data_IF_068017808424
#
_entry.id   IF_068017808424
#
_cell.length_a   1.000
_cell.length_b   1.000
_cell.length_c   1.000
_cell.angle_alpha   90.00
_cell.angle_beta   90.00
_cell.angle_gamma   90.00
#
_symmetry.space_group_name_H-M   'P 1'
#
loop_
_entity.id
_entity.type
_entity.pdbx_description
1 polymer ?
#
# COMPACT_ATOMS: atom_id res chain seq x y z
N UNK A 1 8.43 -1.74 -43.68
CA UNK A 1 8.84 -1.83 -42.29
C UNK A 1 8.43 -1.27 -41.39
N UNK A 2 8.35 0.29 -41.62
CA UNK A 2 8.16 0.88 -40.61
C UNK A 2 6.68 1.30 -39.76
N UNK A 3 5.74 0.75 -40.66
CA UNK A 3 4.46 1.08 -40.34
C UNK A 3 4.00 -0.72 -39.45
N UNK A 4 4.49 -1.76 -39.46
CA UNK A 4 4.30 -2.87 -39.08
C UNK A 4 4.76 -2.34 -37.45
N UNK A 5 5.65 -1.90 -37.92
CA UNK A 5 6.65 -1.23 -35.92
C UNK A 5 5.86 -0.48 -35.41
N UNK A 6 5.20 0.53 -35.97
CA UNK A 6 3.78 1.68 -35.47
C UNK A 6 3.31 1.13 -34.63
N UNK A 7 2.67 0.10 -35.34
CA UNK A 7 0.93 -0.71 -35.06
C UNK A 7 1.50 -1.65 -33.68
N UNK A 8 2.46 -1.99 -34.04
CA UNK A 8 3.40 -2.89 -32.49
C UNK A 8 3.39 -2.31 -31.62
N UNK A 9 3.78 -1.05 -31.45
CA UNK A 9 3.95 0.16 -30.71
C UNK A 9 2.47 0.55 -29.97
N UNK A 10 1.86 0.70 -31.12
CA UNK A 10 0.38 1.36 -30.48
C UNK A 10 -0.51 0.28 -29.75
N UNK A 11 -0.15 -1.08 -29.88
CA UNK A 11 -1.09 -2.12 -29.56
C UNK A 11 -0.22 -2.68 -27.88
N UNK A 12 1.06 -2.42 -27.78
CA UNK A 12 2.05 -3.16 -27.19
C UNK A 12 1.54 -1.75 -26.00
N UNK A 13 1.46 -0.67 -26.02
CA UNK A 13 1.31 0.51 -25.44
C UNK A 13 -0.01 0.53 -24.30
N UNK A 14 -1.27 0.28 -24.46
CA UNK A 14 -2.18 -0.22 -24.25
C UNK A 14 -2.27 -1.10 -23.40
N UNK A 15 -1.97 -2.04 -23.37
CA UNK A 15 -1.78 -3.67 -22.97
C UNK A 15 -0.88 -3.55 -21.95
N UNK A 16 0.24 -3.04 -21.98
CA UNK A 16 1.84 -2.29 -20.59
C UNK A 16 1.08 -1.61 -19.79
N UNK A 17 0.05 -0.70 -20.34
CA UNK A 17 -0.72 0.71 -18.87
C UNK A 17 -1.23 -0.83 -18.54
N UNK A 18 -2.58 -0.97 -19.17
CA UNK A 18 -3.30 -2.19 -18.50
C UNK A 18 -3.00 -2.77 -17.23
N UNK A 19 -1.65 -3.69 -17.82
CA UNK A 19 -0.80 -4.72 -16.77
C UNK A 19 0.10 -3.41 -15.73
N UNK A 20 0.70 -2.32 -15.95
CA UNK A 20 0.61 -1.40 -14.93
C UNK A 20 -0.38 -1.16 -13.53
N UNK A 21 -1.33 -0.48 -14.47
CA UNK A 21 -2.78 -0.23 -13.22
C UNK A 21 -2.83 -1.28 -12.78
N UNK A 22 -3.35 -2.97 -13.14
CA UNK A 22 -3.40 -3.81 -12.58
C UNK A 22 -2.22 -4.24 -11.17
N UNK A 23 -1.42 -4.03 -11.57
CA UNK A 23 -0.24 -4.45 -10.93
C UNK A 23 -0.15 -3.27 -9.41
N UNK A 24 -0.54 -1.93 -9.91
CA UNK A 24 -0.46 -0.99 -8.67
C UNK A 24 -2.01 -1.01 -8.17
N UNK A 25 -2.61 -1.92 -8.25
CA UNK A 25 -4.14 -1.88 -7.79
C UNK A 25 -3.98 -3.24 -6.84
N UNK A 26 -3.11 -4.12 -7.37
CA UNK A 26 -2.61 -5.48 -6.64
C UNK A 26 -2.06 -4.98 -5.15
N UNK A 27 -1.21 -4.26 -5.43
CA UNK A 27 -0.29 -3.96 -4.21
C UNK A 27 -1.17 -2.57 -3.17
N UNK A 28 -1.92 -2.12 -3.69
CA UNK A 28 -2.77 -1.18 -3.00
C UNK A 28 -3.66 -1.95 -2.26
N UNK A 29 -3.99 -2.88 -3.10
CA UNK A 29 -5.49 -3.87 -2.29
C UNK A 29 -4.50 -4.46 -0.92
N UNK A 30 -3.00 -5.31 -1.18
CA UNK A 30 -2.05 -5.37 -0.25
C UNK A 30 -1.96 -4.63 1.06
N UNK A 31 -1.73 -3.46 0.67
CA UNK A 31 -1.92 -2.20 1.67
C UNK A 31 -2.92 -2.31 2.79
N UNK A 32 -4.09 -2.04 1.71
CA UNK A 32 -5.41 -2.21 2.60
C UNK A 32 -5.74 -2.92 3.48
N UNK A 33 -5.31 -4.32 3.41
CA UNK A 33 -5.87 -5.52 3.90
C UNK A 33 -5.03 -5.86 4.89
N UNK A 34 -6.14 -5.73 6.25
CA UNK A 34 -5.51 -5.69 7.44
C UNK A 34 -5.16 -6.92 8.11
N UNK A 35 -5.32 -8.17 7.32
CA UNK A 35 -4.60 -9.77 7.19
C UNK A 35 -3.11 -8.90 7.26
N UNK A 36 -2.50 -8.39 6.47
CA UNK A 36 -1.15 -7.85 5.90
C UNK A 36 -0.19 -6.94 7.23
N UNK A 37 -1.07 -6.40 7.59
CA UNK A 37 -0.87 -5.17 8.80
C UNK A 37 0.63 -5.95 9.23
N UNK A 38 1.04 -6.77 9.81
CA UNK A 38 1.89 -7.47 10.48
C UNK A 38 3.12 -7.60 9.43
N UNK A 39 3.29 -8.13 8.33
CA UNK A 39 3.77 -8.63 7.04
C UNK A 39 4.70 -6.80 6.74
N UNK A 40 3.62 -6.26 6.45
CA UNK A 40 3.76 -4.97 5.89
C UNK A 40 4.71 -4.05 7.10
N UNK A 41 4.47 -4.34 8.27
CA UNK A 41 5.12 -3.60 9.50
C UNK A 41 6.66 -4.38 9.20
N UNK A 42 6.76 -5.14 9.15
CA UNK A 42 7.88 -6.30 9.23
C UNK A 42 8.40 -6.15 8.09
N UNK A 43 8.18 -5.86 6.94
CA UNK A 43 9.11 -5.49 5.34
C UNK A 43 9.55 -4.52 5.74
N UNK A 44 8.76 -3.08 6.13
CA UNK A 44 9.49 -1.96 6.29
C UNK A 44 10.75 -2.02 7.58
N UNK A 45 10.85 -2.62 8.62
CA UNK A 45 11.55 -2.99 9.62
C UNK A 45 12.86 -3.05 8.92
N UNK A 46 12.82 -4.74 8.26
CA UNK A 46 13.85 -5.26 7.36
C UNK A 46 14.58 -4.32 5.87
N UNK A 47 13.69 -3.63 5.35
CA UNK A 47 14.36 -2.79 3.87
C UNK A 47 13.67 -1.42 4.06
N UNK A 48 14.67 -0.47 4.36
CA UNK A 48 14.45 0.40 4.23
C UNK A 48 13.80 1.04 2.72
N UNK A 49 14.23 0.19 1.20
CA UNK A 49 13.91 1.03 0.45
C UNK A 49 12.32 0.70 0.23
N UNK A 50 11.75 -0.61 0.77
CA UNK A 50 10.66 -1.21 0.95
C UNK A 50 9.43 -0.03 1.42
N UNK A 51 10.34 0.35 2.99
CA UNK A 51 9.66 1.46 3.97
C UNK A 51 9.42 2.88 3.54
N UNK A 52 10.44 3.16 2.77
CA UNK A 52 10.10 4.29 1.71
C UNK A 52 8.78 4.51 0.59
N UNK A 53 9.05 3.34 -0.05
CA UNK A 53 8.04 3.43 -0.69
C UNK A 53 6.21 3.18 -0.53
N UNK A 54 6.76 1.96 0.51
CA UNK A 54 4.94 1.82 1.44
C UNK A 54 4.99 3.44 1.71
N UNK A 55 5.89 4.20 2.45
CA UNK A 55 5.09 5.18 3.29
C UNK A 55 5.00 6.16 1.96
N UNK A 56 5.43 6.50 1.14
CA UNK A 56 5.04 7.33 -0.08
C UNK A 56 3.38 6.74 -0.53
N UNK A 57 2.88 5.33 -0.38
CA UNK A 57 2.41 4.87 -1.31
C UNK A 57 1.29 5.14 -0.09
N UNK A 58 1.19 5.48 1.20
CA UNK A 58 0.28 5.29 1.94
C UNK A 58 -0.04 6.92 2.54
N UNK A 59 0.72 7.73 2.00
CA UNK A 59 1.26 9.26 1.94
C UNK A 59 -0.11 9.41 0.98
N UNK A 60 0.30 8.92 -0.12
CA UNK A 60 -0.33 9.34 -1.16
C UNK A 60 -2.24 8.88 -1.07
N UNK A 61 -2.15 7.65 -0.46
CA UNK A 61 -3.69 6.98 -0.58
C UNK A 61 -4.45 8.10 0.32
N UNK A 62 -4.00 8.45 1.83
CA UNK A 62 -4.20 9.55 2.64
C UNK A 62 -4.69 10.36 2.20
N UNK A 63 -4.00 11.12 1.53
CA UNK A 63 -4.20 12.54 0.89
C UNK A 63 -5.27 12.42 -0.11
N UNK A 64 -5.51 11.11 -1.17
CA UNK A 64 -6.54 10.80 -1.65
C UNK A 64 -8.20 10.84 -1.01
N UNK A 65 -8.07 10.08 -0.15
CA UNK A 65 -9.07 9.53 0.89
C UNK A 65 -9.39 10.85 1.56
N UNK A 66 -8.61 12.13 2.15
CA UNK A 66 -8.82 13.06 2.69
C UNK A 66 -9.66 14.06 1.84
N UNK A 67 -9.27 13.72 0.64
CA UNK A 67 -9.70 14.71 -0.54
C UNK A 67 -11.55 14.51 -0.84
N UNK A 68 -11.69 12.75 -0.95
CA UNK A 68 -12.77 12.77 -1.02
C UNK A 68 -14.00 12.64 0.22
N UNK A 69 -13.26 12.57 1.13
CA UNK A 69 -14.17 13.23 2.25
C UNK A 69 -14.37 14.66 2.25
N UNK A 70 -13.50 15.80 2.00
CA UNK A 70 -13.90 16.94 2.13
C UNK A 70 -14.64 17.23 0.42
N UNK A 71 -14.71 16.29 -0.89
CA UNK A 71 -15.76 16.64 -1.49
C UNK A 71 -17.44 16.30 -1.19
N UNK A 72 -17.15 14.68 -0.10
CA UNK A 72 -18.58 14.51 -0.34
C UNK A 72 -19.05 15.14 0.99
N UNK A 73 -18.40 16.35 2.02
CA UNK A 73 -19.31 16.69 2.99
C UNK A 73 -19.37 18.00 2.07
N UNK A 74 -18.78 18.84 1.01
CA UNK A 74 -19.08 19.80 -0.04
C UNK A 74 -20.61 19.76 -0.84
N UNK A 75 -20.38 18.34 -1.09
CA UNK A 75 -21.39 17.93 -2.10
C UNK A 75 -21.85 16.52 -1.70
N UNK A 76 -23.64 16.91 -1.54
CA UNK A 76 -23.99 15.96 -1.11
C UNK A 76 -24.74 14.77 -2.57
N UNK A 77 -23.67 14.20 -3.28
CA UNK A 77 -23.38 14.01 -4.17
C UNK A 77 -23.08 12.50 -4.17
N UNK A 78 -24.14 11.24 -4.72
CA UNK A 78 -24.15 9.51 -5.18
C UNK A 78 -22.79 9.78 -5.86
N UNK A 79 -21.12 9.95 -5.29
CA UNK A 79 -20.13 9.28 -5.95
C UNK A 79 -20.35 7.88 -5.34
N UNK A 80 -19.93 6.87 -6.71
CA UNK A 80 -19.68 5.58 -6.83
C UNK A 80 -18.70 5.64 -6.14
N UNK A 81 -18.96 4.78 -4.90
CA UNK A 81 -17.33 4.38 -4.00
C UNK A 81 -16.33 3.28 -4.62
N UNK A 82 -15.29 3.83 -5.04
CA UNK A 82 -14.28 3.32 -4.84
C UNK A 82 -13.66 2.45 -3.96
N UNK A 83 -13.45 2.86 -2.85
CA UNK A 83 -13.02 2.10 -1.82
C UNK A 83 -14.51 2.40 -0.60
N UNK A 84 -14.70 1.66 0.87
CA UNK A 84 -15.34 2.13 1.64
C UNK A 84 -14.70 2.39 2.56
N UNK A 85 -15.01 3.71 3.04
CA UNK A 85 -15.67 4.79 4.44
C UNK A 85 -14.23 4.96 5.07
N UNK A 86 -14.69 6.18 5.74
CA UNK A 86 -13.98 6.47 7.25
C UNK A 86 -12.45 5.53 7.76
N UNK A 87 -13.31 4.32 7.74
CA UNK A 87 -12.02 2.80 8.26
C UNK A 87 -10.87 2.88 7.67
N UNK A 88 -11.21 3.40 6.38
CA UNK A 88 -10.02 2.72 4.98
C UNK A 88 -8.85 4.27 5.93
N UNK A 89 -9.26 5.42 6.11
CA UNK A 89 -8.12 6.15 6.10
C UNK A 89 -7.54 6.57 7.73
N UNK A 90 -8.36 5.61 8.46
CA UNK A 90 -8.40 5.27 10.21
C UNK A 90 -7.13 4.63 9.97
N UNK A 91 -7.30 3.56 9.05
CA UNK A 91 -6.18 2.48 9.30
C UNK A 91 -4.87 2.67 8.12
N UNK A 92 -5.20 3.51 7.43
CA UNK A 92 -4.02 4.28 6.46
C UNK A 92 -3.24 4.84 7.66
N UNK A 93 -4.04 5.46 8.29
CA UNK A 93 -2.76 6.69 9.37
C UNK A 93 -2.30 5.71 10.34
N UNK A 94 -3.10 4.91 10.82
CA UNK A 94 -2.70 3.75 11.85
C UNK A 94 -1.30 3.07 11.32
N UNK A 95 -1.56 2.65 10.28
CA UNK A 95 -0.21 2.15 9.14
C UNK A 95 0.95 2.77 9.03
N UNK A 96 0.58 3.90 9.24
CA UNK A 96 1.91 4.86 8.78
C UNK A 96 2.25 5.17 9.92
N UNK A 97 1.42 6.07 10.93
CA UNK A 97 1.93 5.68 12.29
C UNK A 97 2.60 4.42 13.22
N UNK A 98 2.50 3.07 12.87
CA UNK A 98 3.09 2.25 13.18
C UNK A 98 4.61 2.03 12.07
N UNK A 99 4.60 2.03 11.09
CA UNK A 99 5.89 1.98 10.19
C UNK A 99 6.62 3.19 10.88
N UNK A 100 6.35 4.36 11.14
CA UNK A 100 7.15 5.55 11.31
C UNK A 100 7.64 5.21 12.58
N UNK A 101 7.08 4.71 13.72
CA UNK A 101 7.44 5.09 15.10
C UNK A 101 8.03 3.42 15.19
N UNK A 102 8.05 2.38 14.39
CA UNK A 102 9.21 1.32 15.20
C UNK A 102 8.43 0.84 15.51
N UNK A 103 6.98 0.28 15.13
CA UNK A 103 6.17 -0.15 16.09
C UNK A 103 6.94 -1.77 16.22
N UNK A 104 7.59 -2.16 15.15
CA UNK A 104 8.04 -3.96 15.33
C UNK A 104 9.54 -3.82 16.16
N UNK A 105 9.85 -2.76 16.48
CA UNK A 105 10.94 -3.07 17.34
C UNK A 105 10.76 -3.22 18.87
N UNK A 106 9.29 -2.49 19.28
CA UNK A 106 8.99 -2.34 20.07
C UNK A 106 8.26 -4.20 20.59
N UNK A 107 7.51 -5.03 19.11
CA UNK A 107 7.91 -6.11 19.64
C UNK A 107 8.22 -6.81 19.51
N UNK A 108 9.61 -6.51 19.48
CA UNK A 108 10.88 -7.85 18.96
C UNK A 108 11.61 -7.19 20.75
N UNK A 109 10.88 -6.11 21.08
CA UNK A 109 11.94 -5.80 22.25
C UNK A 109 10.83 -6.72 23.64
N UNK A 110 9.45 -7.30 23.59
CA UNK A 110 8.58 -7.95 24.06
C UNK A 110 8.95 -9.51 23.94
N UNK A 111 9.66 -10.13 23.17
CA UNK A 111 10.21 -11.37 22.88
C UNK A 111 11.41 -11.60 23.36
N UNK A 112 11.80 -13.03 23.54
CA UNK A 112 12.70 -13.57 24.31
C UNK A 112 13.68 -13.47 23.56
N UNK A 113 15.34 -13.56 23.65
CA UNK A 113 16.60 -13.53 22.88
C UNK A 113 16.23 -14.85 22.07
N UNK A 114 15.42 -16.32 22.48
CA UNK A 114 15.35 -17.10 22.14
C UNK A 114 14.64 -16.97 21.00
N UNK A 115 13.24 -16.47 20.86
CA UNK A 115 12.36 -16.15 19.90
C UNK A 115 12.53 -15.03 18.69
N UNK A 116 13.72 -13.67 19.18
CA UNK A 116 14.36 -12.75 18.57
C UNK A 116 15.62 -13.37 17.41
N UNK A 117 15.92 -14.50 17.62
CA UNK A 117 17.03 -15.28 17.00
C UNK A 117 16.65 -15.81 16.09
N UNK A 118 15.11 -16.88 16.28
CA UNK A 118 14.13 -17.49 15.75
C UNK A 118 13.40 -16.92 14.91
N UNK A 119 12.77 -15.55 15.14
CA UNK A 119 11.93 -14.77 13.83
C UNK A 119 12.50 -14.59 12.54
N UNK A 120 12.50 -16.25 11.97
CA UNK A 120 13.25 -16.41 10.76
C UNK A 120 11.70 -16.18 9.42
N UNK A 121 12.44 -15.91 8.69
CA UNK A 121 11.64 -15.19 7.38
C UNK A 121 10.76 -16.36 6.94
N UNK A 122 10.26 -17.54 7.09
CA UNK A 122 9.82 -18.65 6.43
C UNK A 122 8.89 -19.27 7.36
N UNK A 123 8.29 -18.66 8.23
CA UNK A 123 6.97 -19.06 9.21
C UNK A 123 5.76 -18.39 8.49
N UNK A 124 6.17 -17.15 7.88
CA UNK A 124 4.67 -16.42 7.24
C UNK A 124 4.07 -16.60 5.84
#
# INVERSE_FOLDING_TARGET
MEDLFSMCVFLAFPILFIWMTSLEKKELSYLLNPKNEREIVKQTYYDASCRKDYLKKLRKMQSELRAEEKLNRTKKTIFIRLYPSNTDLQYVERLIEKITNDFYVNELKKMTEKEQRLDNWDQF
#
